data_IF_947052768980
#
_entry.id   IF_947052768980
#
_cell.length_a   1.000
_cell.length_b   1.000
_cell.length_c   1.000
_cell.angle_alpha   90.00
_cell.angle_beta   90.00
_cell.angle_gamma   90.00
#
_symmetry.space_group_name_H-M   'P 1'
#
loop_
_entity.id
_entity.type
_entity.pdbx_description
1 polymer ?
#
# COMPACT_ATOMS: atom_id res chain seq x y z
N UNK A 1 -1.49 -12.59 -9.29
CA UNK A 1 0.34 -12.58 -9.57
C UNK A 1 0.69 -11.81 -8.53
N UNK A 2 2.09 -12.62 -8.47
CA UNK A 2 3.04 -12.32 -7.17
C UNK A 2 4.02 -11.23 -7.46
N UNK A 3 4.00 -10.76 -8.57
CA UNK A 3 5.18 -9.80 -9.36
C UNK A 3 5.38 -8.28 -8.06
N UNK A 4 4.67 -8.44 -7.26
CA UNK A 4 4.58 -7.03 -6.30
C UNK A 4 5.15 -7.64 -4.92
N UNK A 5 4.99 -8.65 -4.66
CA UNK A 5 5.63 -9.55 -3.77
C UNK A 5 6.91 -9.42 -3.30
N UNK A 6 7.09 -8.90 -2.22
CA UNK A 6 8.27 -9.18 -2.05
C UNK A 6 8.83 -10.82 -1.60
N UNK A 7 10.45 -11.17 -1.95
CA UNK A 7 10.59 -12.34 -1.67
C UNK A 7 10.90 -12.90 -0.08
N UNK A 8 10.15 -13.52 0.57
CA UNK A 8 10.01 -14.10 2.56
C UNK A 8 10.96 -15.62 2.10
N UNK A 9 11.56 -15.32 3.25
CA UNK A 9 12.82 -16.51 3.43
C UNK A 9 11.98 -17.32 4.46
N UNK A 10 12.17 -18.67 4.72
CA UNK A 10 11.31 -19.49 5.66
C UNK A 10 10.95 -18.83 6.62
N UNK A 11 12.05 -18.60 7.39
CA UNK A 11 11.38 -18.13 8.74
C UNK A 11 10.04 -16.93 8.84
N UNK A 12 10.43 -15.97 7.78
CA UNK A 12 9.37 -14.50 7.48
C UNK A 12 8.16 -15.21 7.00
N UNK A 13 8.19 -16.08 6.08
CA UNK A 13 7.07 -17.02 5.57
C UNK A 13 6.26 -17.73 7.41
N UNK A 14 6.98 -18.51 8.24
CA UNK A 14 6.43 -18.50 9.31
C UNK A 14 5.56 -17.83 9.88
N UNK A 15 6.74 -16.80 10.22
CA UNK A 15 6.09 -15.33 11.15
C UNK A 15 4.91 -15.12 10.71
N UNK A 16 4.83 -14.79 8.59
CA UNK A 16 3.72 -14.16 8.31
C UNK A 16 2.34 -15.52 8.66
N UNK A 17 2.66 -16.26 8.59
CA UNK A 17 1.74 -17.66 8.82
C UNK A 17 0.72 -16.89 9.84
N UNK A 18 1.38 -16.58 11.39
CA UNK A 18 0.92 -16.52 12.54
C UNK A 18 0.42 -15.04 12.34
N UNK A 19 0.63 -14.21 11.55
CA UNK A 19 -0.22 -12.90 11.50
C UNK A 19 -2.02 -12.72 10.96
N UNK A 20 -2.94 -12.46 11.40
CA UNK A 20 -4.22 -11.64 11.19
C UNK A 20 -4.10 -10.63 10.33
N UNK A 21 -4.09 -10.65 9.06
CA UNK A 21 -3.71 -9.81 7.85
C UNK A 21 -5.15 -9.01 7.70
N UNK A 22 -6.78 -9.81 8.37
CA UNK A 22 -7.47 -9.26 8.11
C UNK A 22 -7.53 -7.49 8.63
N UNK A 23 -8.63 -6.51 7.61
CA UNK A 23 -8.93 -5.51 8.26
C UNK A 23 -10.22 -5.14 9.01
N UNK A 24 -10.60 -6.03 8.82
CA UNK A 24 -12.30 -6.40 9.21
C UNK A 24 -12.26 -7.18 10.03
N UNK A 25 -12.58 -7.72 11.65
CA UNK A 25 -13.18 -8.80 12.35
C UNK A 25 -14.64 -8.48 12.37
N UNK A 26 -15.47 -9.64 12.94
CA UNK A 26 -16.76 -9.89 12.79
C UNK A 26 -17.39 -9.21 14.17
N UNK A 27 -16.81 -9.49 15.29
CA UNK A 27 -16.58 -8.38 16.51
C UNK A 27 -15.17 -7.47 17.25
N UNK A 28 -15.74 -6.92 18.48
CA UNK A 28 -14.46 -6.45 19.01
C UNK A 28 -13.85 -7.47 19.47
N UNK A 29 -14.46 -8.76 20.64
CA UNK A 29 -13.73 -9.58 20.96
C UNK A 29 -12.56 -10.31 19.61
N UNK A 30 -12.68 -10.57 18.64
CA UNK A 30 -11.89 -11.68 17.38
C UNK A 30 -11.07 -10.06 17.44
N UNK A 31 -11.54 -8.74 16.93
CA UNK A 31 -9.95 -7.66 16.32
C UNK A 31 -9.54 -7.91 18.00
N UNK A 32 -9.70 -7.61 19.21
CA UNK A 32 -8.96 -7.68 20.01
C UNK A 32 -7.89 -8.79 20.54
N UNK A 33 -8.38 -9.99 20.05
CA UNK A 33 -7.65 -11.28 20.01
C UNK A 33 -6.56 -11.44 19.03
N UNK A 34 -6.96 -11.07 17.91
CA UNK A 34 -5.58 -10.22 16.55
C UNK A 34 -5.39 -9.43 17.13
N UNK A 35 -5.59 -8.21 17.70
CA UNK A 35 -4.48 -7.89 18.11
C UNK A 35 -3.27 -8.02 18.92
N UNK A 36 -3.69 -8.73 20.02
CA UNK A 36 -2.86 -9.11 21.19
C UNK A 36 -2.28 -10.41 20.17
N UNK A 37 -2.74 -11.32 19.24
CA UNK A 37 -1.36 -12.36 18.36
C UNK A 37 -0.53 -11.50 17.94
N UNK A 38 -1.15 -10.20 17.02
CA UNK A 38 -0.35 -9.86 15.96
C UNK A 38 1.15 -9.07 16.65
N UNK A 39 1.10 -8.75 17.48
CA UNK A 39 1.83 -7.59 18.61
C UNK A 39 3.59 -8.32 18.25
N UNK A 40 3.57 -9.72 18.42
CA UNK A 40 5.42 -10.13 18.73
C UNK A 40 5.46 -10.53 16.95
N UNK A 41 4.77 -11.29 16.58
CA UNK A 41 5.00 -11.71 15.13
C UNK A 41 5.23 -10.70 14.44
N UNK A 42 4.34 -10.19 14.43
CA UNK A 42 4.75 -8.52 13.17
C UNK A 42 5.81 -7.88 13.41
N UNK A 43 6.21 -7.43 14.37
CA UNK A 43 7.53 -7.30 14.99
C UNK A 43 8.65 -7.68 14.80
N UNK A 44 8.45 -9.15 15.57
CA UNK A 44 9.61 -9.97 14.34
C UNK A 44 9.95 -9.86 13.09
N UNK A 45 8.74 -10.14 12.31
CA UNK A 45 8.28 -9.89 10.61
C UNK A 45 9.49 -8.77 10.19
N UNK A 46 9.18 -7.36 10.88
CA UNK A 46 9.64 -6.27 10.25
C UNK A 46 10.92 -5.87 10.86
N UNK A 47 11.48 -6.62 11.96
CA UNK A 47 12.92 -6.65 11.93
C UNK A 47 13.48 -7.64 11.00
N UNK A 48 13.33 -8.12 11.15
CA UNK A 48 14.13 -9.62 9.81
C UNK A 48 14.10 -8.74 8.19
N UNK A 49 12.57 -8.42 8.24
CA UNK A 49 12.73 -7.28 6.52
C UNK A 49 13.51 -6.61 6.61
N UNK A 50 13.77 -5.74 7.68
CA UNK A 50 14.10 -4.53 7.94
C UNK A 50 15.86 -4.97 7.98
N UNK A 51 16.83 -5.98 8.49
CA UNK A 51 18.11 -6.43 8.33
C UNK A 51 18.44 -6.49 6.94
N UNK A 52 17.24 -6.95 6.25
CA UNK A 52 18.06 -7.33 4.84
C UNK A 52 17.66 -6.68 4.00
N UNK A 53 17.36 -5.14 4.23
CA UNK A 53 16.49 -4.26 3.12
C UNK A 53 15.59 -5.18 2.33
N UNK A 54 14.52 -5.35 2.87
CA UNK A 54 13.38 -6.64 1.87
C UNK A 54 12.58 -5.45 1.74
N UNK A 55 12.34 -4.36 1.90
CA UNK A 55 10.85 -3.53 1.82
C UNK A 55 11.37 -2.34 0.61
N UNK A 56 11.11 -2.08 -0.46
CA UNK A 56 11.28 -1.38 -1.53
C UNK A 56 11.40 0.09 -1.18
N UNK A 57 11.91 1.04 -1.41
CA UNK A 57 12.98 2.51 -0.89
C UNK A 57 11.14 3.59 -1.10
N UNK A 58 10.32 2.87 -2.58
CA UNK A 58 9.45 3.60 -2.35
C UNK A 58 8.05 3.21 -1.57
N UNK A 59 7.88 2.23 -1.05
CA UNK A 59 7.11 1.64 0.10
C UNK A 59 7.30 2.03 1.43
N UNK A 60 8.27 2.63 1.84
CA UNK A 60 9.20 3.22 2.88
C UNK A 60 9.00 4.58 2.96
N UNK A 61 9.34 4.98 1.64
CA UNK A 61 8.49 6.36 1.28
C UNK A 61 7.25 6.54 1.42
N UNK A 62 6.55 6.31 0.99
CA UNK A 62 4.85 6.05 1.31
C UNK A 62 4.38 6.10 2.62
N UNK A 63 5.20 5.22 3.74
CA UNK A 63 4.88 5.77 4.96
C UNK A 63 5.65 6.47 6.09
N UNK A 64 6.69 6.90 5.72
CA UNK A 64 7.62 7.81 6.21
C UNK A 64 7.21 9.02 5.89
N UNK A 65 7.04 9.46 4.35
CA UNK A 65 7.71 10.59 4.02
C UNK A 65 6.03 11.36 4.11
N UNK A 66 5.60 12.62 4.28
CA UNK A 66 4.83 13.78 4.25
C UNK A 66 3.98 13.92 3.04
N UNK A 67 5.10 13.54 2.04
CA UNK A 67 5.10 14.43 0.80
C UNK A 67 3.74 13.41 0.22
N UNK A 68 3.69 11.99 0.28
CA UNK A 68 2.97 10.80 0.14
C UNK A 68 1.51 10.59 0.73
N UNK A 69 1.46 11.60 1.59
CA UNK A 69 0.23 11.40 1.86
C UNK A 69 -0.62 12.61 1.52
N UNK A 70 -1.28 12.01 0.40
CA UNK A 70 -2.24 13.43 0.00
C UNK A 70 -3.53 13.68 0.47
N UNK A 71 -3.73 14.37 1.65
CA UNK A 71 -4.94 15.13 2.59
C UNK A 71 -4.48 16.55 3.38
N UNK A 72 -5.56 16.91 3.87
CA UNK A 72 -5.38 17.85 4.75
C UNK A 72 -4.72 17.94 5.92
N UNK A 73 -3.85 16.46 6.16
CA UNK A 73 -3.06 16.56 7.04
C UNK A 73 -1.57 16.59 6.63
N UNK A 74 -1.16 17.48 7.30
CA UNK A 74 0.63 17.54 6.73
C UNK A 74 1.65 16.74 7.66
N UNK A 75 1.08 15.50 7.27
CA UNK A 75 2.25 14.24 8.22
C UNK A 75 2.49 13.05 7.60
N UNK A 76 2.95 12.24 7.75
CA UNK A 76 3.33 10.94 6.71
C UNK A 76 2.35 10.32 7.69
N UNK A 77 2.51 8.97 7.13
CA UNK A 77 1.33 8.17 7.24
C UNK A 77 1.64 7.25 8.80
N UNK A 78 3.01 7.28 9.17
CA UNK A 78 3.13 6.89 10.53
C UNK A 78 3.36 8.41 11.23
N UNK A 79 3.65 9.59 10.68
CA UNK A 79 3.41 10.56 11.83
C UNK A 79 1.93 10.76 11.94
N UNK A 80 0.72 10.37 11.68
CA UNK A 80 -0.74 10.55 12.02
C UNK A 80 -0.65 9.49 13.27
N UNK A 81 0.25 8.21 13.05
CA UNK A 81 0.01 7.83 14.53
C UNK A 81 0.76 8.40 16.13
N UNK A 82 1.96 9.05 15.21
CA UNK A 82 2.96 9.81 16.72
C UNK A 82 1.52 10.43 17.41
N UNK A 83 0.49 11.65 16.08
CA UNK A 83 0.23 12.30 16.46
C UNK A 83 -1.13 12.25 17.44
N UNK A 84 -1.40 10.94 17.22
CA UNK A 84 -2.66 10.50 18.03
C UNK A 84 -2.03 9.35 19.41
N UNK A 85 -0.77 9.91 19.97
CA UNK A 85 -0.26 9.29 21.12
C UNK A 85 0.19 7.90 20.52
N UNK A 86 0.24 7.74 19.41
CA UNK A 86 0.90 5.73 19.49
C UNK A 86 2.12 6.37 18.76
N UNK A 87 3.28 5.75 19.58
CA UNK A 87 4.35 5.57 19.94
C UNK A 87 5.66 4.74 19.52
N UNK A 88 6.70 4.42 18.58
CA UNK A 88 7.79 3.69 18.70
C UNK A 88 7.37 2.54 18.36
N UNK A 89 7.59 1.39 18.83
CA UNK A 89 6.76 0.05 18.53
C UNK A 89 5.65 -0.18 18.40
N UNK A 90 4.58 0.20 19.25
CA UNK A 90 3.58 0.29 19.11
C UNK A 90 2.32 0.58 18.32
N UNK A 91 3.14 1.32 17.37
CA UNK A 91 2.54 1.77 16.01
C UNK A 91 2.57 0.54 15.21
N UNK A 92 3.82 -0.29 15.24
CA UNK A 92 3.01 -1.36 14.19
C UNK A 92 2.48 -2.46 14.91
N UNK A 93 2.04 -2.50 16.65
CA UNK A 93 1.45 -3.43 16.79
C UNK A 93 0.23 -3.02 16.97
N UNK A 94 -0.22 -1.84 16.11
CA UNK A 94 -1.82 -1.30 16.10
C UNK A 94 -2.98 -1.89 15.12
N UNK A 95 -4.00 -1.84 15.09
CA UNK A 95 -4.56 -2.79 14.31
C UNK A 95 -4.63 -2.07 13.11
N UNK A 96 -4.62 -0.49 13.15
CA UNK A 96 -4.64 0.55 11.73
C UNK A 96 -2.93 0.40 11.32
N UNK A 97 -2.19 -0.91 11.33
CA UNK A 97 -0.97 -0.82 11.14
C UNK A 97 -1.18 -2.05 9.44
N UNK A 98 -2.14 -2.93 9.98
CA UNK A 98 -2.31 -3.88 8.95
C UNK A 98 -2.06 -3.58 7.43
N UNK A 99 -3.08 -2.64 6.83
CA UNK A 99 -2.97 -2.15 5.35
C UNK A 99 -1.78 -1.98 5.29
N UNK A 100 -1.09 -1.03 5.91
CA UNK A 100 0.72 -0.52 5.61
C UNK A 100 1.35 -1.80 5.66
N UNK A 101 1.63 -2.85 6.29
CA UNK A 101 2.11 -4.33 6.20
C UNK A 101 1.73 -5.06 4.89
N UNK A 102 0.24 -4.67 5.08
CA UNK A 102 0.04 -5.54 3.59
C UNK A 102 0.40 -4.95 2.57
N UNK A 103 0.32 -3.76 2.03
CA UNK A 103 1.20 -3.11 1.00
C UNK A 103 2.59 -3.13 1.10
N UNK A 104 3.39 -3.04 2.20
CA UNK A 104 4.84 -3.63 2.33
C UNK A 104 4.97 -5.23 1.78
N UNK A 105 4.08 -6.05 1.73
CA UNK A 105 4.26 -7.41 1.85
C UNK A 105 4.08 -7.19 0.24
N UNK A 106 3.17 -7.13 -0.42
CA UNK A 106 2.13 -7.94 -1.47
C UNK A 106 2.18 -6.50 -2.40
N UNK A 107 2.22 -5.15 -2.26
CA UNK A 107 2.09 -4.13 -3.28
C UNK A 107 0.76 -3.76 -3.01
N UNK A 108 0.25 -3.05 -4.09
CA UNK A 108 -0.77 -2.47 -4.47
C UNK A 108 -2.24 -4.06 -4.32
N UNK A 109 -3.47 -3.74 -3.84
CA UNK A 109 -4.06 -4.56 -3.96
C UNK A 109 -5.48 -4.86 -5.23
N UNK A 110 -4.91 -4.73 -6.24
CA UNK A 110 -5.87 -4.56 -7.68
C UNK A 110 -6.14 -5.92 -8.15
N UNK A 111 -7.25 -6.28 -9.16
CA UNK A 111 -7.05 -7.33 -9.70
C UNK A 111 -5.70 -7.34 -10.36
N UNK A 112 -5.51 -8.69 -10.78
CA UNK A 112 -4.31 -9.31 -11.52
C UNK A 112 -4.34 -8.19 -12.83
N UNK A 113 -5.76 -8.48 -13.62
CA UNK A 113 -6.08 -8.70 -15.03
C UNK A 113 -5.85 -6.86 -15.16
N UNK A 114 -6.39 -5.70 -13.60
CA UNK A 114 -6.02 -4.75 -13.74
C UNK A 114 -5.17 -3.92 -13.97
N UNK A 115 -3.80 -4.93 -12.85
CA UNK A 115 -2.38 -4.74 -12.74
C UNK A 115 -2.24 -4.56 -14.40
N UNK A 116 -2.44 -5.75 -15.16
CA UNK A 116 -1.64 -6.21 -16.16
C UNK A 116 -1.90 -5.18 -17.53
N UNK A 117 -3.17 -4.60 -17.46
CA UNK A 117 -3.43 -3.80 -18.29
C UNK A 117 -2.91 -2.70 -18.40
N UNK A 118 -3.09 -1.91 -16.92
CA UNK A 118 -2.60 -0.53 -16.01
C UNK A 118 -1.32 -0.72 -16.82
N UNK A 119 -0.17 -1.91 -16.50
CA UNK A 119 1.14 -1.89 -16.87
C UNK A 119 1.61 -1.71 -18.30
N UNK A 120 0.75 -2.48 -19.38
CA UNK A 120 0.72 -2.51 -20.78
C UNK A 120 0.63 -0.83 -21.10
N UNK A 121 -0.64 -0.35 -20.35
CA UNK A 121 -0.74 1.03 -20.70
C UNK A 121 0.31 2.03 -20.66
N UNK A 122 0.81 2.01 -19.48
CA UNK A 122 2.37 2.77 -19.06
C UNK A 122 3.62 2.35 -19.59
N UNK A 123 3.95 1.33 -20.22
CA UNK A 123 4.83 0.70 -20.74
C UNK A 123 6.01 0.85 -20.26
N UNK A 124 7.22 1.33 -20.53
CA UNK A 124 8.57 1.80 -19.87
C UNK A 124 8.07 2.95 -18.66
N UNK A 125 8.09 2.64 -17.54
CA UNK A 125 7.78 3.94 -16.30
C UNK A 125 8.95 5.28 -16.77
N UNK A 126 10.24 4.69 -17.01
CA UNK A 126 11.04 5.86 -17.53
C UNK A 126 10.82 6.76 -18.80
N UNK A 127 10.06 6.36 -19.29
CA UNK A 127 9.69 7.17 -20.71
C UNK A 127 8.37 7.74 -20.57
N UNK A 128 8.01 7.90 -19.09
CA UNK A 128 6.28 8.34 -19.00
C UNK A 128 6.98 10.00 -18.52
N UNK A 129 6.18 10.79 -19.33
CA UNK A 129 6.44 12.25 -19.87
C UNK A 129 5.42 13.07 -19.32
N UNK A 130 5.42 14.61 -19.01
CA UNK A 130 3.69 15.46 -18.67
C UNK A 130 2.36 15.19 -19.90
N UNK A 131 3.25 14.63 -20.66
CA UNK A 131 2.19 14.22 -21.81
C UNK A 131 1.32 13.30 -21.54
N UNK A 132 2.35 11.69 -21.04
CA UNK A 132 1.37 10.93 -20.63
C UNK A 132 0.53 10.97 -19.27
N UNK A 133 0.91 11.77 -18.57
CA UNK A 133 0.22 11.57 -17.49
C UNK A 133 -1.57 11.92 -17.53
N UNK A 134 -1.79 12.32 -18.36
CA UNK A 134 -3.21 12.82 -18.60
C UNK A 134 -4.27 11.41 -18.95
N UNK A 135 -3.62 10.58 -20.13
CA UNK A 135 -3.90 9.37 -21.27
C UNK A 135 -3.55 8.53 -19.95
N UNK A 136 -2.57 8.13 -18.84
CA UNK A 136 -2.41 7.30 -17.50
C UNK A 136 -4.04 7.58 -17.13
N UNK A 137 -3.72 8.75 -16.69
CA UNK A 137 -4.89 8.68 -15.42
C UNK A 137 -6.57 8.88 -16.15
N UNK A 138 -6.64 8.61 -17.11
CA UNK A 138 -7.92 8.19 -17.95
C UNK A 138 -8.41 6.87 -17.38
N UNK A 139 -7.28 6.14 -17.62
CA UNK A 139 -7.14 5.05 -18.36
C UNK A 139 -7.44 4.04 -16.63
N UNK A 140 -6.62 4.22 -16.01
CA UNK A 140 -6.75 4.12 -14.46
C UNK A 140 -8.32 4.28 -14.17
N UNK A 141 -9.38 5.08 -14.79
CA UNK A 141 -10.65 5.74 -14.08
C UNK A 141 -11.37 4.73 -15.03
N UNK A 142 -10.76 4.61 -16.34
CA UNK A 142 -11.98 3.48 -16.89
C UNK A 142 -11.98 2.13 -16.41
N UNK A 143 -10.94 1.46 -16.28
CA UNK A 143 -10.43 0.36 -15.17
C UNK A 143 -11.18 0.39 -14.19
N UNK A 144 -11.18 0.96 -13.27
CA UNK A 144 -12.39 1.21 -12.07
C UNK A 144 -13.29 1.44 -12.41
N UNK A 145 -13.87 1.63 -13.48
CA UNK A 145 -15.55 1.65 -14.15
C UNK A 145 -15.65 0.44 -14.63
N UNK A 146 -14.80 -0.25 -15.46
CA UNK A 146 -15.04 -1.67 -15.97
C UNK A 146 -14.93 -2.60 -15.48
N UNK A 147 -14.06 -2.55 -14.26
CA UNK A 147 -13.87 -3.54 -13.23
C UNK A 147 -14.87 -3.71 -12.11
N UNK A 148 -15.65 -2.42 -11.97
CA UNK A 148 -16.19 -1.99 -10.83
C UNK A 148 -15.99 -2.07 -9.38
N UNK A 149 -14.44 -1.28 -9.80
CA UNK A 149 -13.86 -1.48 -8.19
C UNK A 149 -14.51 -0.78 -7.01
N UNK A 150 -13.96 -0.97 -5.79
CA UNK A 150 -14.85 0.48 -4.98
C UNK A 150 -14.12 1.50 -5.45
N UNK A 151 -14.70 2.22 -5.26
CA UNK A 151 -14.60 3.98 -5.52
C UNK A 151 -13.99 4.23 -4.44
N UNK A 152 -13.70 3.94 -3.08
CA UNK A 152 -13.20 4.05 -1.87
C UNK A 152 -11.80 4.05 -1.85
N UNK A 153 -11.63 2.46 -1.76
CA UNK A 153 -9.92 2.09 -1.90
C UNK A 153 -9.13 2.42 -3.15
N UNK A 154 -9.94 2.02 -4.21
CA UNK A 154 -9.63 2.21 -5.70
C UNK A 154 -8.51 3.36 -5.98
N UNK A 155 -8.37 4.52 -5.26
CA UNK A 155 -7.70 5.28 -5.60
C UNK A 155 -6.28 5.04 -5.14
N UNK A 156 -6.39 4.97 -3.85
CA UNK A 156 -5.29 4.77 -3.16
C UNK A 156 -4.27 2.96 -3.71
N UNK A 157 -5.15 2.22 -4.18
CA UNK A 157 -4.24 1.39 -4.74
C UNK A 157 -3.92 1.02 -5.99
N UNK A 158 -4.41 2.37 -6.72
CA UNK A 158 -3.44 3.39 -8.14
C UNK A 158 -2.45 3.56 -7.57
N UNK A 159 -2.43 4.68 -6.89
CA UNK A 159 -1.87 5.16 -6.14
C UNK A 159 -0.19 4.33 -6.06
N UNK A 160 -0.59 3.50 -4.67
CA UNK A 160 0.65 2.42 -4.64
C UNK A 160 0.93 1.33 -5.93
N UNK A 161 0.03 1.24 -6.53
CA UNK A 161 1.39 0.50 -8.27
C UNK A 161 1.93 1.96 -8.83
N UNK A 162 1.16 2.60 -8.81
CA UNK A 162 2.44 3.71 -9.63
C UNK A 162 3.69 3.68 -9.07
N UNK A 163 3.58 3.75 -7.92
CA UNK A 163 5.33 3.77 -7.03
C UNK A 163 5.68 2.59 -7.47
N UNK A 164 5.29 1.34 -7.06
CA UNK A 164 5.73 -0.21 -7.28
C UNK A 164 6.42 0.02 -8.53
N UNK A 165 5.24 0.79 -9.51
CA UNK A 165 6.15 0.64 -10.93
C UNK A 165 6.87 2.00 -11.12
N UNK A 166 7.78 2.66 -10.15
CA UNK A 166 8.54 3.49 -10.31
C UNK A 166 7.98 4.65 -10.70
N UNK A 167 6.86 5.03 -10.80
CA UNK A 167 6.24 6.34 -11.75
C UNK A 167 6.60 7.15 -10.76
N UNK A 168 6.85 8.97 -11.14
CA UNK A 168 6.72 10.20 -10.39
C UNK A 168 6.32 10.54 -9.50
N UNK A 169 6.46 10.57 -8.32
CA UNK A 169 5.15 10.90 -7.25
C UNK A 169 4.18 12.26 -7.55
N UNK A 170 4.13 12.65 -8.82
CA UNK A 170 2.90 13.84 -9.42
C UNK A 170 2.46 12.89 -10.08
N UNK A 171 2.95 11.92 -10.95
CA UNK A 171 2.06 11.44 -11.70
C UNK A 171 1.29 10.25 -11.18
N UNK A 172 1.72 9.75 -9.75
CA UNK A 172 0.76 8.98 -9.59
C UNK A 172 -0.15 9.73 -8.59
N UNK A 173 0.06 10.93 -8.45
CA UNK A 173 -0.96 11.77 -7.31
C UNK A 173 -1.80 11.87 -8.48
N UNK A 174 -1.48 12.71 -9.93
CA UNK A 174 -2.31 12.64 -11.04
C UNK A 174 -3.44 11.51 -11.00
N UNK A 175 -2.94 10.33 -11.52
CA UNK A 175 -3.53 8.79 -11.09
C UNK A 175 -4.57 8.80 -10.27
N UNK A 176 -4.10 8.61 -8.96
CA UNK A 176 -4.88 8.58 -7.58
C UNK A 176 -6.14 9.58 -7.82
N UNK A 177 -5.81 11.27 -8.19
CA UNK A 177 -6.79 12.15 -8.07
C UNK A 177 -7.93 12.07 -9.19
N UNK A 178 -7.35 11.44 -10.20
CA UNK A 178 -8.60 11.35 -11.74
C UNK A 178 -9.03 9.78 -10.96
N UNK A 179 -8.96 8.98 -10.57
CA UNK A 179 -9.46 7.83 -9.94
C UNK A 179 -10.57 7.99 -8.86
N UNK A 180 -10.25 9.38 -8.36
CA UNK A 180 -11.43 9.71 -7.09
C UNK A 180 -12.42 10.37 -7.49
N UNK A 181 -12.52 10.42 -8.86
CA UNK A 181 -13.59 11.77 -9.85
C UNK A 181 -14.72 10.06 -10.17
N UNK A 182 -14.80 8.97 -10.02
CA UNK A 182 -15.00 7.85 -10.78
C UNK A 182 -16.29 8.10 -9.48
N UNK A 183 -17.61 8.27 -9.60
CA UNK A 183 -19.09 8.01 -8.87
C UNK A 183 -19.49 6.57 -8.99
#
# INVERSE_FOLDING_TARGET
>A
MEKYHIGLNESEVELLRRIDLRVAHRDHAEGHAAYKANREPILELLQSLSERRAVPSQRLSYWNDPQYNFGRVKASRKGLFERNGCTGTEIYAHPHFIPYLRYFLFGAELPDDVIEKFEAKVGNPEWVTSSDVVPIAKFARDLTRQHRLDTSDAPEEFFKLCLDMGLSLGTAESVMRSVRQVR
#
